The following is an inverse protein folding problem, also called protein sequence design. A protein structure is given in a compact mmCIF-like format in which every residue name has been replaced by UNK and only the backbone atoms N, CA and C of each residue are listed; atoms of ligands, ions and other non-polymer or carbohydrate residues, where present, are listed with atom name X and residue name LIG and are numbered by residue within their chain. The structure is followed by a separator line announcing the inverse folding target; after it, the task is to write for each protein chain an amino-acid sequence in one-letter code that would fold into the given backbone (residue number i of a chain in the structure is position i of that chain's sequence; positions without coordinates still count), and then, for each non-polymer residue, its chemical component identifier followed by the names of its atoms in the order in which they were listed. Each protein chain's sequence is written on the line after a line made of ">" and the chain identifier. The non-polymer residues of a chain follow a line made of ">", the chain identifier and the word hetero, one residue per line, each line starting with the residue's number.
data_IF_355139173236
#
_entry.id   IF_355139173236
#
_cell.length_a   1.000
_cell.length_b   1.000
_cell.length_c   1.000
_cell.angle_alpha   90.00
_cell.angle_beta   90.00
_cell.angle_gamma   90.00
#
_symmetry.space_group_name_H-M   'P 1'
#
loop_
_entity.id
_entity.type
_entity.pdbx_description
1 polymer ?
#
# COMPACT_ATOMS: atom_id res chain seq x y z
N UNK A 1 10.35 -5.05 -19.07
CA UNK A 1 9.66 -5.05 -17.41
C UNK A 1 10.88 -4.79 -16.36
N UNK A 2 10.36 -4.28 -15.22
CA UNK A 2 11.17 -4.11 -14.19
C UNK A 2 11.42 -5.11 -13.74
N UNK A 3 12.80 -5.33 -12.90
CA UNK A 3 13.14 -6.58 -12.21
C UNK A 3 13.23 -6.06 -10.81
N UNK A 4 13.10 -7.15 -10.03
CA UNK A 4 13.10 -6.82 -8.37
C UNK A 4 13.60 -5.31 -8.11
N UNK A 5 14.52 -5.38 -8.46
CA UNK A 5 15.98 -4.42 -7.90
C UNK A 5 15.39 -2.82 -8.14
N UNK A 6 14.72 -2.67 -9.35
CA UNK A 6 14.60 -1.63 -10.24
C UNK A 6 13.50 -0.97 -9.29
N UNK A 7 12.29 -2.82 -9.16
CA UNK A 7 10.76 -2.00 -8.85
C UNK A 7 11.11 -1.25 -7.41
N UNK A 8 12.17 -2.00 -6.51
CA UNK A 8 12.76 -1.36 -5.23
C UNK A 8 12.95 -0.10 -4.96
N UNK A 9 13.96 0.30 -6.14
CA UNK A 9 14.38 1.70 -5.86
C UNK A 9 13.34 2.81 -6.29
N UNK A 10 12.54 2.18 -7.19
CA UNK A 10 11.21 3.15 -7.50
C UNK A 10 10.62 3.17 -6.20
N UNK A 11 10.05 1.66 -5.79
CA UNK A 11 9.06 2.00 -4.04
C UNK A 11 9.89 2.77 -3.23
N UNK A 12 11.50 2.84 -3.47
CA UNK A 12 11.96 3.71 -2.08
C UNK A 12 11.78 4.91 -2.41
N UNK A 13 11.69 5.60 -3.62
CA UNK A 13 11.87 6.68 -3.90
C UNK A 13 10.30 7.09 -4.20
N UNK A 14 8.82 6.64 -3.93
CA UNK A 14 8.23 7.02 -3.37
C UNK A 14 7.99 6.95 -2.02
N UNK A 15 8.43 5.68 -1.18
CA UNK A 15 8.11 6.25 0.26
C UNK A 15 8.63 7.55 0.39
N UNK A 16 9.99 7.74 0.51
CA UNK A 16 10.21 9.33 0.73
C UNK A 16 9.41 9.96 0.45
N UNK A 17 8.59 10.34 -0.78
CA UNK A 17 7.76 10.79 -0.73
C UNK A 17 6.70 11.39 -0.47
N UNK A 18 6.10 10.28 0.18
CA UNK A 18 5.00 10.74 1.34
C UNK A 18 5.85 11.32 2.67
N UNK A 19 4.41 11.84 3.28
CA UNK A 19 5.02 13.00 4.68
C UNK A 19 5.49 11.49 5.57
N UNK A 20 6.44 12.23 6.07
CA UNK A 20 7.06 11.24 6.92
C UNK A 20 6.36 11.06 8.30
N UNK A 21 5.48 12.01 8.69
CA UNK A 21 4.71 11.29 9.84
C UNK A 21 3.74 10.49 9.47
N UNK A 22 3.23 10.08 8.57
CA UNK A 22 2.57 8.57 7.94
C UNK A 22 3.37 7.61 8.39
N UNK A 23 4.51 7.50 8.30
CA UNK A 23 5.82 6.00 8.80
C UNK A 23 5.43 6.27 10.35
N UNK A 24 4.54 7.05 11.14
CA UNK A 24 5.20 6.86 12.61
C UNK A 24 4.92 5.77 13.61
N UNK A 25 5.31 5.45 14.14
CA UNK A 25 4.97 3.75 14.67
C UNK A 25 5.05 2.66 13.88
N UNK A 26 5.17 2.95 12.38
CA UNK A 26 5.95 1.94 11.81
C UNK A 26 7.29 0.47 11.51
N UNK A 27 7.58 0.37 13.24
CA UNK A 27 8.76 -0.13 13.43
C UNK A 27 8.96 -0.99 12.13
N UNK A 28 8.41 -1.74 11.82
CA UNK A 28 8.58 -2.75 10.74
C UNK A 28 8.93 -2.16 9.08
N UNK A 29 8.29 -0.99 9.44
CA UNK A 29 8.80 -0.52 7.73
C UNK A 29 8.09 -0.89 6.89
N UNK A 30 8.49 -0.55 5.38
CA UNK A 30 7.52 -1.16 4.08
C UNK A 30 8.84 -2.03 3.85
N UNK A 31 8.18 -2.81 3.67
CA UNK A 31 9.25 -4.37 2.90
C UNK A 31 8.58 -5.45 1.94
N UNK A 32 9.71 -5.20 0.88
CA UNK A 32 9.20 -5.64 -0.48
C UNK A 32 9.82 -7.11 -0.38
N UNK A 33 8.86 -8.07 -1.13
CA UNK A 33 8.47 -9.64 -1.20
C UNK A 33 8.63 -9.78 -2.94
N UNK A 34 9.05 -10.15 -3.03
CA UNK A 34 9.58 -10.82 -4.92
C UNK A 34 8.61 -11.73 -5.44
N UNK A 35 7.54 -12.82 -4.37
CA UNK A 35 6.38 -13.35 -4.61
C UNK A 35 5.37 -12.69 -5.05
N UNK A 36 4.50 -13.16 -5.32
CA UNK A 36 2.70 -13.03 -5.93
C UNK A 36 1.85 -13.57 -4.72
N UNK A 37 0.90 -13.32 -4.51
CA UNK A 37 0.15 -13.21 -2.92
C UNK A 37 -1.06 -12.97 -3.86
N UNK A 38 -2.20 -14.46 -3.97
CA UNK A 38 -3.58 -14.54 -3.92
C UNK A 38 -4.22 -14.74 -2.83
N UNK A 39 -5.30 -13.71 -3.18
CA UNK A 39 -6.44 -13.83 -1.82
C UNK A 39 -7.42 -14.94 -1.72
N UNK A 40 -7.91 -15.21 -0.53
CA UNK A 40 -8.13 -16.42 -0.55
C UNK A 40 -9.57 -16.59 -0.82
N UNK A 41 -10.31 -15.46 -1.65
CA UNK A 41 -11.52 -15.47 -2.65
C UNK A 41 -11.19 -15.67 -3.95
N UNK A 42 -9.69 -15.60 -4.63
CA UNK A 42 -9.65 -15.94 -6.00
C UNK A 42 -10.02 -17.41 -6.25
N UNK A 43 -10.36 -16.74 -7.79
CA UNK A 43 -10.48 -18.39 -8.16
C UNK A 43 -10.10 -18.53 -9.55
N UNK A 44 -9.94 -19.74 -9.97
CA UNK A 44 -9.17 -20.07 -11.37
C UNK A 44 -9.74 -19.29 -12.60
N UNK A 45 -10.89 -18.97 -12.72
CA UNK A 45 -11.85 -18.15 -13.58
C UNK A 45 -11.53 -16.56 -13.38
N UNK A 46 -11.04 -15.85 -11.95
CA UNK A 46 -11.05 -14.24 -11.44
C UNK A 46 -10.58 -14.87 -10.68
N UNK A 47 -8.58 -14.47 -10.38
CA UNK A 47 -7.58 -14.39 -10.33
C UNK A 47 -7.57 -13.23 -9.47
N UNK A 48 -7.41 -12.86 -7.58
CA UNK A 48 -7.27 -11.86 -7.17
C UNK A 48 -6.23 -11.95 -6.83
N UNK A 49 -5.13 -11.06 -6.89
CA UNK A 49 -3.60 -10.48 -6.36
C UNK A 49 -3.63 -9.56 -5.03
N UNK A 50 -3.24 -9.45 -4.17
CA UNK A 50 -3.08 -8.73 -3.15
C UNK A 50 -1.56 -8.24 -3.47
N UNK A 51 -1.33 -6.77 -3.86
CA UNK A 51 -0.54 -5.70 -4.02
C UNK A 51 0.09 -5.51 -3.03
N UNK A 52 0.04 -5.74 -1.72
CA UNK A 52 0.11 -4.82 -0.48
C UNK A 52 -0.56 -5.49 0.68
N UNK A 53 -0.05 -5.60 1.89
CA UNK A 53 -0.82 -5.40 3.20
C UNK A 53 -0.06 -5.50 4.56
N UNK A 54 -0.88 -5.06 5.43
CA UNK A 54 -0.82 -4.14 6.81
C UNK A 54 -0.58 -5.09 7.67
N UNK A 55 0.14 -5.51 8.29
CA UNK A 55 0.68 -6.15 9.41
C UNK A 55 0.84 -6.11 10.81
N UNK A 56 0.31 -6.70 11.96
CA UNK A 56 0.47 -6.09 12.87
C UNK A 56 0.90 -7.40 14.01
N UNK A 57 1.76 -7.96 14.61
CA UNK A 57 2.03 -8.80 15.49
C UNK A 57 3.10 -8.23 16.51
N UNK A 58 3.54 -9.38 17.11
CA UNK A 58 4.37 -9.06 18.42
C UNK A 58 6.01 -8.40 18.39
N UNK A 59 6.26 -8.36 16.81
CA UNK A 59 7.67 -7.35 16.67
C UNK A 59 7.10 -5.79 16.13
N UNK A 60 5.88 -5.96 15.93
CA UNK A 60 5.37 -4.81 15.63
C UNK A 60 4.70 -4.25 14.38
N UNK A 61 4.33 -3.07 13.39
CA UNK A 61 3.55 -2.83 12.26
C UNK A 61 4.61 -2.60 11.26
N UNK A 62 4.00 -3.64 10.14
CA UNK A 62 4.62 -3.15 9.15
C UNK A 62 3.95 -3.34 7.95
N UNK A 63 4.21 -2.76 6.75
CA UNK A 63 3.67 -3.21 4.95
C UNK A 63 4.37 -4.28 4.60
N UNK A 64 3.68 -5.07 3.88
CA UNK A 64 4.37 -6.20 2.44
C UNK A 64 3.64 -5.53 1.16
N UNK A 65 4.87 -5.07 0.67
CA UNK A 65 4.77 -4.92 -0.72
C UNK A 65 5.27 -6.03 -1.75
N UNK A 66 4.31 -6.72 -2.80
CA UNK A 66 4.50 -7.96 -3.73
C UNK A 66 4.48 -8.07 -4.83
N UNK A 67 6.06 -7.85 -5.25
CA UNK A 67 6.70 -7.53 -6.45
C UNK A 67 6.30 -8.19 -7.36
N UNK A 68 6.15 -9.96 -7.30
CA UNK A 68 5.60 -11.11 -7.86
C UNK A 68 3.91 -10.03 -8.14
N UNK A 69 2.87 -10.04 -7.18
CA UNK A 69 1.48 -9.43 -7.52
C UNK A 69 1.39 -8.17 -8.84
N UNK A 70 2.46 -7.40 -8.60
CA UNK A 70 2.20 -6.04 -9.29
C UNK A 70 2.49 -6.53 -10.37
N UNK A 71 3.81 -7.50 -11.34
CA UNK A 71 4.32 -7.49 -12.14
C UNK A 71 2.80 -9.08 -13.00
N UNK A 72 2.26 -9.68 -11.87
CA UNK A 72 0.95 -10.37 -12.70
C UNK A 72 0.00 -9.33 -13.42
N UNK A 73 -0.75 -8.43 -12.46
CA UNK A 73 -1.40 -7.45 -13.16
C UNK A 73 -1.18 -6.00 -14.24
N UNK A 74 0.29 -5.20 -13.98
CA UNK A 74 0.72 -3.90 -14.15
C UNK A 74 2.18 -4.32 -15.13
N UNK A 75 2.54 -5.13 -15.22
CA UNK A 75 3.44 -5.51 -15.93
C UNK A 75 3.39 -4.79 -17.61
N UNK A 76 2.50 -4.51 -18.39
CA UNK A 76 1.88 -4.10 -19.25
C UNK A 76 2.05 -2.40 -19.36
N UNK A 77 2.23 -1.74 -17.66
CA UNK A 77 2.05 -0.54 -18.04
C UNK A 77 3.48 0.28 -17.68
N UNK A 78 3.68 1.20 -18.14
CA UNK A 78 4.82 2.36 -18.46
C UNK A 78 5.50 2.59 -17.20
N UNK A 79 7.41 2.69 -16.92
CA UNK A 79 7.22 3.00 -15.14
C UNK A 79 6.71 4.12 -14.88
N UNK A 80 6.13 5.42 -15.25
CA UNK A 80 5.60 6.04 -15.12
C UNK A 80 4.16 5.66 -14.29
N UNK A 81 3.43 5.11 -14.65
CA UNK A 81 1.67 4.75 -14.23
C UNK A 81 2.28 3.49 -12.89
N UNK A 82 3.18 2.32 -13.37
CA UNK A 82 3.34 1.77 -12.58
C UNK A 82 3.82 2.52 -10.87
N UNK A 83 4.97 3.63 -11.49
CA UNK A 83 4.72 4.17 -10.41
C UNK A 83 3.78 4.83 -9.48
N UNK A 84 2.75 4.97 -10.31
CA UNK A 84 1.33 5.48 -9.49
C UNK A 84 0.85 4.70 -8.84
N UNK A 85 0.68 3.78 -9.13
CA UNK A 85 0.17 2.16 -8.92
C UNK A 85 0.92 2.25 -7.41
N UNK A 86 1.92 1.65 -7.76
CA UNK A 86 2.83 1.56 -6.03
C UNK A 86 2.35 2.99 -5.22
N UNK A 87 2.27 3.78 -5.53
CA UNK A 87 1.78 5.53 -4.73
C UNK A 87 -0.03 4.75 -4.27
N UNK A 88 -0.64 4.53 -4.97
CA UNK A 88 -1.73 4.61 -4.45
C UNK A 88 -2.01 3.03 -3.87
N UNK A 89 -1.17 2.19 -3.87
CA UNK A 89 -1.01 0.74 -2.71
C UNK A 89 -0.56 0.94 -1.29
N UNK A 90 0.64 2.14 -1.77
CA UNK A 90 1.41 1.99 -0.58
C UNK A 90 0.25 3.15 0.91
N UNK A 91 -0.34 4.07 -0.16
CA UNK A 91 -1.09 4.98 0.71
C UNK A 91 -2.44 4.44 1.56
N UNK A 92 -2.55 3.77 0.60
CA UNK A 92 -4.00 2.52 0.67
C UNK A 92 -3.28 1.51 1.93
N UNK A 93 -2.06 1.27 1.96
CA UNK A 93 -1.75 0.71 3.59
C UNK A 93 -1.64 0.54 4.72
N UNK A 94 -0.98 2.57 4.37
CA UNK A 94 -0.24 3.32 5.36
C UNK A 94 -1.80 3.84 5.66
N UNK A 95 -2.94 3.73 4.74
CA UNK A 95 -4.20 4.44 5.79
C UNK A 95 -4.73 3.43 6.67
N UNK A 96 -4.60 2.00 6.53
CA UNK A 96 -4.61 0.94 7.35
C UNK A 96 -3.94 0.84 8.91
N UNK A 97 -2.61 1.43 8.57
CA UNK A 97 -1.71 1.80 9.64
C UNK A 97 -2.63 3.43 10.38
N UNK A 98 -3.00 4.25 9.56
CA UNK A 98 -3.53 4.95 10.48
C UNK A 98 -4.65 4.95 11.13
N UNK A 99 -5.54 3.88 10.37
CA UNK A 99 -6.70 3.91 11.62
C UNK A 99 -6.69 2.45 12.64
N UNK A 100 -5.37 2.08 12.43
CA UNK A 100 -4.95 1.04 13.17
C UNK A 100 -4.05 2.01 14.97
N UNK A 101 -3.66 3.03 14.20
CA UNK A 101 -3.52 3.82 15.70
C UNK A 101 -4.25 4.67 15.69
N UNK A 102 -5.22 5.22 15.27
CA UNK A 102 -6.35 6.10 15.99
C UNK A 102 -7.69 4.99 17.11
N UNK A 103 -6.87 3.93 16.74
CA UNK A 103 -8.07 2.78 17.21
C UNK A 103 -7.45 2.50 18.70
N UNK A 104 -6.35 2.92 18.87
CA UNK A 104 -5.44 2.77 20.14
C UNK A 104 -6.24 4.20 21.19
N UNK A 105 -5.92 4.06 22.74
CA UNK A 105 -6.53 4.58 23.51
C UNK A 105 -5.45 5.76 23.65
N UNK A 106 -5.98 7.28 24.22
CA UNK A 106 -5.05 8.40 23.93
C UNK A 106 -5.01 9.24 22.46
N UNK A 107 -5.58 8.77 21.21
CA UNK A 107 -5.03 9.50 20.39
C UNK A 107 -6.13 11.22 20.61
N UNK A 108 -5.35 11.92 20.17
CA UNK A 108 -6.06 13.33 20.53
C UNK A 108 -7.36 14.03 19.23
N UNK A 109 -8.13 14.62 19.66
CA UNK A 109 -9.35 14.94 18.52
C UNK A 109 -8.12 15.25 17.16
N UNK A 110 -7.44 15.94 17.02
CA UNK A 110 -6.31 16.50 15.62
C UNK A 110 -6.30 15.69 15.28
N UNK A 111 -5.55 14.60 16.17
CA UNK A 111 -5.26 13.37 15.05
C UNK A 111 -6.56 12.59 14.37
N UNK A 112 -7.41 12.87 15.01
CA UNK A 112 -8.67 11.92 14.06
C UNK A 112 -9.12 12.64 12.89
N UNK A 113 -9.13 14.28 13.36
CA UNK A 113 -9.16 15.06 12.02
C UNK A 113 -8.09 14.90 10.89
N UNK A 114 -7.04 14.68 10.98
CA UNK A 114 -5.73 15.12 10.20
C UNK A 114 -6.17 12.84 9.51
N UNK A 115 -6.89 12.21 10.17
CA UNK A 115 -6.66 10.99 9.83
C UNK A 115 -7.92 11.11 8.77
N UNK A 116 -8.97 12.12 9.13
CA UNK A 116 -10.18 11.82 8.21
C UNK A 116 -9.69 12.77 7.40
N UNK A 117 -9.25 13.82 6.90
CA UNK A 117 -8.27 14.57 5.33
C UNK A 117 -7.96 13.62 4.79
N UNK A 118 -6.63 12.37 5.47
CA UNK A 118 -6.17 11.65 4.69
C UNK A 118 -7.25 10.74 3.90
N UNK A 119 -7.97 10.00 4.68
CA UNK A 119 -8.74 9.06 4.05
C UNK A 119 -9.86 9.45 2.79
N UNK A 120 -9.99 11.10 3.15
CA UNK A 120 -10.78 11.72 1.62
C UNK A 120 -9.60 11.58 0.27
N UNK A 121 -8.77 11.94 1.01
CA UNK A 121 -7.42 11.96 -0.32
C UNK A 121 -7.59 10.46 -0.66
N UNK A 122 -7.40 9.77 0.18
CA UNK A 122 -7.02 8.19 -0.60
C UNK A 122 -8.10 7.72 -1.21
N UNK A 123 -9.58 8.33 -0.89
CA UNK A 123 -10.73 7.83 -1.67
C UNK A 123 -11.02 8.45 -3.12
N UNK A 124 -10.41 10.08 -3.11
CA UNK A 124 -10.42 10.44 -4.24
C UNK A 124 -9.22 10.05 -5.43
N UNK A 125 -8.30 9.54 -4.83
CA UNK A 125 -7.38 8.65 -5.66
C UNK A 125 -7.86 7.53 -6.32
N UNK A 126 -8.34 6.86 -5.51
CA UNK A 126 -9.31 5.52 -5.87
C UNK A 126 -10.03 6.00 -7.50
N UNK A 127 -10.83 6.54 -6.62
CA UNK A 127 -12.27 7.47 -7.75
C UNK A 127 -11.67 7.35 -9.12
N UNK A 128 -10.48 8.51 -8.71
CA UNK A 128 -10.02 8.85 -10.12
C UNK A 128 -9.02 7.72 -11.11
N UNK A 129 -8.63 6.89 -10.38
CA UNK A 129 -8.09 5.92 -11.24
C UNK A 129 -9.08 4.67 -11.59
N UNK A 130 -10.02 4.55 -11.08
CA UNK A 130 -11.27 3.80 -11.74
C UNK A 130 -10.88 2.49 -12.08
N UNK A 131 -9.83 2.01 -11.15
CA UNK A 131 -9.82 0.44 -11.73
C UNK A 131 -9.13 -0.05 -10.84
N UNK A 132 -9.46 -0.31 -9.32
CA UNK A 132 -9.58 -1.53 -8.80
C UNK A 132 -9.81 -2.59 -7.87
N UNK A 133 -10.69 -2.88 -8.98
CA UNK A 133 -11.22 -4.22 -9.06
C UNK A 133 -10.16 -5.19 -9.06
N UNK A 134 -9.08 -5.39 -9.49
CA UNK A 134 -7.86 -6.32 -9.35
C UNK A 134 -7.05 -6.10 -7.89
N UNK A 135 -7.05 -4.69 -7.07
CA UNK A 135 -6.25 -4.73 -5.85
C UNK A 135 -6.93 -4.84 -5.01
N UNK A 136 -6.87 -4.87 -3.63
CA UNK A 136 -7.14 -5.59 -2.51
C UNK A 136 -6.29 -5.00 -1.49
#
# INVERSE_FOLDING_TARGET
>A
MLTFDEFGDILEEVAHEMPEELYDRLHGGVILLPEDKLHPESTEGNPLFILGEYHINRIGRYINIYYGSFMRIYSYLPEDRLRERMEHTLKHELLHHLESLAGEKGLEIEDEIRLNRYRERVRRVSERSGDGRREL
#
